data_IF_201854300078
#
_entry.id   IF_201854300078
#
_cell.length_a   1.000
_cell.length_b   1.000
_cell.length_c   1.000
_cell.angle_alpha   90.00
_cell.angle_beta   90.00
_cell.angle_gamma   90.00
#
_symmetry.space_group_name_H-M   'P 1'
#
loop_
_entity.id
_entity.type
_entity.pdbx_description
1 polymer ?
#
# COMPACT_ATOMS: atom_id res chain seq x y z
N UNK A 1 -5.65 10.70 -69.56
CA UNK A 1 -4.87 9.90 -69.65
C UNK A 1 -4.66 9.64 -68.09
N UNK A 2 -5.33 8.92 -67.54
CA UNK A 2 -4.90 7.76 -66.46
C UNK A 2 -4.65 8.76 -64.95
N UNK A 3 -5.64 9.06 -63.96
CA UNK A 3 -5.64 8.86 -62.81
C UNK A 3 -5.49 8.03 -62.48
N UNK A 4 -4.81 7.94 -60.97
CA UNK A 4 -4.15 7.07 -60.09
C UNK A 4 -4.64 7.39 -58.42
N UNK A 5 -5.45 7.03 -57.80
CA UNK A 5 -5.82 7.99 -56.53
C UNK A 5 -5.17 8.00 -55.19
N UNK A 6 -4.78 8.89 -54.41
CA UNK A 6 -4.15 9.10 -52.83
C UNK A 6 -5.14 8.04 -52.09
N UNK A 7 -4.52 6.82 -52.01
CA UNK A 7 -5.21 6.24 -50.75
C UNK A 7 -4.87 6.53 -49.27
N UNK A 8 -6.02 7.08 -48.30
CA UNK A 8 -5.77 6.90 -47.17
C UNK A 8 -6.49 5.96 -46.94
N UNK A 9 -5.68 5.17 -45.60
CA UNK A 9 -6.27 3.67 -45.13
C UNK A 9 -7.38 4.73 -43.79
N UNK A 10 -8.31 4.09 -43.86
CA UNK A 10 -9.48 4.03 -42.90
C UNK A 10 -8.91 2.66 -41.77
N UNK A 11 -9.35 3.95 -40.49
CA UNK A 11 -9.22 3.12 -39.48
C UNK A 11 -10.30 3.57 -38.43
N UNK A 12 -11.60 3.68 -38.96
CA UNK A 12 -13.16 3.59 -38.34
C UNK A 12 -13.08 3.27 -37.42
N UNK A 13 -13.26 4.23 -35.79
CA UNK A 13 -13.21 4.09 -34.59
C UNK A 13 -15.17 4.16 -34.49
N UNK A 14 -15.62 3.53 -34.40
CA UNK A 14 -16.88 3.22 -34.34
C UNK A 14 -17.46 3.12 -32.71
N UNK A 15 -17.55 4.52 -32.31
CA UNK A 15 -18.26 4.24 -31.09
C UNK A 15 -19.35 3.31 -31.13
N UNK A 16 -19.04 2.37 -30.34
CA UNK A 16 -20.51 1.37 -30.35
C UNK A 16 -21.17 1.42 -29.18
N UNK A 17 -22.13 3.06 -28.90
CA UNK A 17 -23.07 2.99 -27.29
C UNK A 17 -23.82 1.96 -27.05
N UNK A 18 -23.24 1.05 -27.21
CA UNK A 18 -24.25 0.05 -26.63
C UNK A 18 -23.54 -1.12 -25.91
N UNK A 19 -23.97 -1.17 -24.12
CA UNK A 19 -24.03 -1.87 -23.03
C UNK A 19 -22.69 -2.32 -22.28
N UNK A 20 -23.07 -1.34 -21.47
CA UNK A 20 -21.88 -0.83 -20.00
C UNK A 20 -21.90 -1.91 -19.48
N UNK A 21 -22.12 -3.07 -18.85
CA UNK A 21 -22.01 -4.19 -17.85
C UNK A 21 -20.91 -5.29 -17.88
N UNK A 22 -19.70 -5.20 -19.13
CA UNK A 22 -18.94 -5.99 -19.61
C UNK A 22 -17.59 -5.88 -19.92
N UNK A 23 -17.04 -4.70 -19.22
CA UNK A 23 -15.15 -4.04 -19.55
C UNK A 23 -14.67 -4.64 -18.38
N UNK A 24 -14.96 -6.20 -18.11
CA UNK A 24 -12.97 -6.37 -17.37
C UNK A 24 -11.69 -5.96 -18.33
N UNK A 25 -10.99 -5.09 -17.90
CA UNK A 25 -10.17 -4.73 -18.98
C UNK A 25 -9.42 -3.35 -17.57
N UNK A 26 -8.86 -3.80 -16.56
CA UNK A 26 -7.55 -2.76 -16.11
C UNK A 26 -6.84 -1.62 -16.44
N UNK A 27 -7.49 -0.63 -16.78
CA UNK A 27 -6.71 0.27 -16.99
C UNK A 27 -5.86 1.47 -16.23
N UNK A 28 -5.13 0.99 -15.36
CA UNK A 28 -4.47 2.07 -14.62
C UNK A 28 -3.43 2.90 -15.62
N UNK A 29 -4.27 4.34 -15.34
CA UNK A 29 -3.52 5.27 -16.02
C UNK A 29 -3.15 5.88 -15.06
N UNK A 30 -1.53 5.79 -15.18
CA UNK A 30 -0.41 6.19 -14.89
C UNK A 30 -0.15 7.40 -15.34
N UNK A 31 -0.09 8.52 -14.77
CA UNK A 31 -0.34 9.75 -15.20
C UNK A 31 1.00 10.20 -16.24
N UNK A 32 0.94 10.20 -17.68
CA UNK A 32 1.88 10.59 -18.26
C UNK A 32 1.96 12.37 -18.21
N UNK A 33 2.80 13.05 -17.66
CA UNK A 33 3.53 14.34 -17.32
C UNK A 33 3.54 14.55 -18.81
N UNK A 34 2.43 14.86 -19.87
CA UNK A 34 2.76 15.86 -20.87
C UNK A 34 2.99 17.13 -20.90
N UNK A 35 4.04 18.21 -20.81
CA UNK A 35 4.53 19.37 -20.37
C UNK A 35 3.59 19.95 -21.31
N UNK A 36 2.98 20.59 -21.67
CA UNK A 36 2.28 21.18 -22.94
C UNK A 36 2.39 23.06 -22.37
N UNK A 37 3.62 23.36 -22.27
CA UNK A 37 3.68 24.71 -21.66
C UNK A 37 3.11 25.72 -22.59
N UNK A 38 2.36 26.46 -21.96
CA UNK A 38 1.12 28.19 -22.27
C UNK A 38 0.51 28.25 -23.98
N UNK A 39 0.02 28.64 -23.64
CA UNK A 39 -1.08 30.06 -23.45
C UNK A 39 -1.83 29.96 -23.85
N UNK A 40 -3.77 30.27 -22.73
CA UNK A 40 -4.89 30.80 -23.06
C UNK A 40 -6.02 29.81 -23.39
N UNK A 41 -6.63 28.87 -22.78
CA UNK A 41 -7.50 28.82 -22.82
C UNK A 41 -7.78 27.88 -21.54
N UNK A 42 -8.19 28.54 -19.90
CA UNK A 42 -8.94 27.65 -19.36
C UNK A 42 -10.23 27.02 -19.22
N UNK A 43 -10.09 26.21 -20.64
CA UNK A 43 -11.76 24.98 -19.88
C UNK A 43 -10.95 23.99 -19.17
N UNK A 44 -11.10 24.48 -18.12
CA UNK A 44 -11.58 23.40 -17.21
C UNK A 44 -12.40 22.03 -17.70
N UNK A 45 -11.69 21.61 -18.38
CA UNK A 45 -12.48 20.35 -18.46
C UNK A 45 -12.31 19.61 -16.95
N UNK A 46 -13.69 20.11 -16.10
CA UNK A 46 -13.97 19.36 -15.34
C UNK A 46 -14.05 17.45 -15.53
N UNK A 47 -12.93 17.06 -16.01
CA UNK A 47 -13.07 15.79 -15.98
C UNK A 47 -14.47 15.02 -15.08
N UNK A 48 -15.35 14.87 -14.99
CA UNK A 48 -16.45 14.39 -14.42
C UNK A 48 -15.76 13.17 -13.84
N UNK A 49 -15.55 13.35 -12.12
CA UNK A 49 -15.34 12.50 -11.07
C UNK A 49 -16.10 11.97 -11.18
N UNK A 50 -15.78 11.01 -11.70
CA UNK A 50 -16.98 9.76 -11.33
C UNK A 50 -15.82 9.50 -9.87
N UNK A 51 -16.58 9.26 -8.89
CA UNK A 51 -16.34 8.77 -7.96
C UNK A 51 -15.86 7.11 -7.78
N UNK A 52 -14.54 6.89 -8.15
CA UNK A 52 -14.24 5.38 -8.40
C UNK A 52 -13.98 4.77 -6.75
N UNK A 53 -14.88 3.51 -6.59
CA UNK A 53 -14.48 2.58 -5.33
C UNK A 53 -13.37 2.82 -5.06
N UNK A 54 -12.72 3.19 -3.94
CA UNK A 54 -11.71 3.03 -3.55
C UNK A 54 -11.78 2.60 -2.04
N UNK A 55 -10.26 2.50 -1.34
CA UNK A 55 -10.24 2.56 -0.02
C UNK A 55 -8.83 3.30 0.98
N UNK A 56 -8.97 3.82 2.01
CA UNK A 56 -7.82 4.15 2.67
C UNK A 56 -7.63 3.51 3.61
N UNK A 57 -6.49 3.32 4.76
CA UNK A 57 -5.89 2.97 5.52
C UNK A 57 -5.16 4.00 6.43
N UNK A 58 -5.04 3.55 8.00
CA UNK A 58 -4.60 4.39 8.88
C UNK A 58 -3.70 3.43 9.84
N UNK A 59 -2.05 3.81 9.58
CA UNK A 59 -2.06 2.80 10.90
C UNK A 59 -1.28 3.23 11.83
N UNK A 60 -1.28 2.20 13.12
CA UNK A 60 -0.50 2.42 14.33
C UNK A 60 0.47 1.23 14.63
N UNK A 61 1.66 1.51 15.25
CA UNK A 61 2.36 0.72 15.51
C UNK A 61 3.79 1.05 14.74
N UNK A 62 4.75 0.28 14.93
CA UNK A 62 6.31 -0.12 14.62
C UNK A 62 6.43 -0.51 12.99
N UNK A 63 6.54 0.03 12.16
CA UNK A 63 7.16 -1.10 10.85
C UNK A 63 7.81 -2.08 10.92
N UNK A 64 8.56 -2.22 12.07
CA UNK A 64 9.19 -3.23 12.21
C UNK A 64 8.39 -4.34 13.11
N UNK A 65 7.54 -3.97 13.78
CA UNK A 65 6.69 -5.01 15.08
C UNK A 65 5.40 -4.89 14.25
N UNK A 66 4.41 -4.87 15.20
CA UNK A 66 3.18 -5.46 15.36
C UNK A 66 2.44 -4.07 14.56
N UNK A 67 2.07 -4.01 13.63
CA UNK A 67 1.76 -3.07 12.47
C UNK A 67 -0.39 -3.22 12.50
N UNK A 68 -0.59 -2.14 13.36
CA UNK A 68 -2.37 -2.28 12.90
C UNK A 68 -2.67 -1.34 11.88
N UNK A 69 -3.53 -1.88 10.79
CA UNK A 69 -4.25 -1.26 9.89
C UNK A 69 -5.76 -1.11 10.30
N UNK A 70 -6.24 0.42 9.77
CA UNK A 70 -7.42 0.45 10.30
C UNK A 70 -8.06 1.26 8.61
N UNK A 71 -9.42 0.54 8.23
CA UNK A 71 -9.45 0.41 6.70
C UNK A 71 -10.95 1.42 6.99
N UNK A 72 -11.18 2.19 6.01
CA UNK A 72 -11.75 2.70 6.01
C UNK A 72 -12.24 2.74 3.83
N UNK A 73 -13.27 2.26 3.81
CA UNK A 73 -13.61 1.98 2.39
C UNK A 73 -14.33 3.62 1.52
N UNK A 74 -14.10 3.42 0.36
CA UNK A 74 -14.96 4.95 -0.35
C UNK A 74 -15.79 4.16 -1.12
N UNK A 75 -17.35 4.68 -0.92
CA UNK A 75 -18.94 3.82 -1.97
C UNK A 75 -18.77 4.72 -2.64
N UNK A 76 -19.45 4.51 -3.86
CA UNK A 76 -20.16 5.76 -4.41
C UNK A 76 -22.34 5.49 -3.46
N UNK A 77 -21.98 7.12 -3.27
CA UNK A 77 -23.15 7.36 -2.62
C UNK A 77 -24.62 7.13 -3.26
N UNK A 78 -24.82 6.77 -4.38
CA UNK A 78 -25.77 6.77 -5.27
C UNK A 78 -26.38 5.36 -5.61
N UNK A 79 -25.31 4.64 -4.95
CA UNK A 79 -25.99 2.99 -4.98
C UNK A 79 -26.01 2.42 -3.21
N UNK A 80 -26.52 1.75 -3.25
CA UNK A 80 -26.92 0.84 -1.78
C UNK A 80 -26.07 -0.45 -1.71
N UNK A 81 -24.79 -0.37 -1.10
CA UNK A 81 -24.06 -1.21 -0.77
C UNK A 81 -25.04 -2.29 0.05
N UNK A 82 -24.86 -3.79 -0.05
CA UNK A 82 -25.59 -4.47 0.35
C UNK A 82 -24.18 -5.65 0.99
N UNK A 83 -22.91 -5.65 1.00
CA UNK A 83 -22.00 -6.71 1.58
C UNK A 83 -20.51 -5.71 1.47
N UNK A 84 -19.65 -5.87 2.15
CA UNK A 84 -18.27 -5.72 2.32
C UNK A 84 -17.74 -6.81 2.47
N UNK A 85 -16.65 -7.16 1.38
CA UNK A 85 -15.49 -8.43 1.94
C UNK A 85 -13.89 -8.17 1.95
N UNK A 86 -13.35 -7.97 3.06
CA UNK A 86 -11.70 -7.66 2.99
C UNK A 86 -10.96 -9.28 2.99
N UNK A 87 -10.33 -8.89 1.99
CA UNK A 87 -9.08 -9.89 2.19
C UNK A 87 -7.77 -9.31 2.50
N UNK A 88 -6.97 -9.34 3.41
CA UNK A 88 -5.92 -8.47 4.23
C UNK A 88 -4.93 -9.19 3.45
N UNK A 89 -4.21 -10.21 2.70
CA UNK A 89 -3.29 -10.44 2.19
C UNK A 89 -2.75 -11.43 2.98
N UNK A 90 -3.07 -11.46 4.42
CA UNK A 90 -2.23 -12.08 5.90
C UNK A 90 -3.28 -13.35 5.87
N UNK A 91 -4.07 -13.87 5.15
CA UNK A 91 -4.92 -15.22 5.56
C UNK A 91 -6.06 -14.86 6.27
N UNK A 92 -6.19 -13.63 6.37
CA UNK A 92 -7.38 -13.32 7.56
C UNK A 92 -8.51 -12.67 6.64
N UNK A 93 -9.84 -12.60 6.49
CA UNK A 93 -10.64 -11.54 5.78
C UNK A 93 -12.08 -10.93 6.97
N UNK A 94 -12.48 -9.78 6.24
CA UNK A 94 -13.68 -9.57 7.11
C UNK A 94 -14.99 -8.85 6.64
N UNK A 95 -15.91 -8.93 6.87
CA UNK A 95 -16.79 -8.39 6.33
C UNK A 95 -17.97 -7.16 6.82
N UNK A 96 -16.88 -6.77 7.83
CA UNK A 96 -17.47 -5.44 8.41
C UNK A 96 -16.95 -4.30 7.05
N UNK A 97 -17.68 -3.16 7.33
CA UNK A 97 -17.02 -1.63 6.56
C UNK A 97 -16.05 -1.33 6.67
N UNK A 98 -15.47 -1.09 8.09
CA UNK A 98 -14.70 -0.26 8.05
C UNK A 98 -13.78 -1.33 9.63
N UNK A 99 -13.19 -2.41 9.11
CA UNK A 99 -12.23 -3.69 9.70
C UNK A 99 -10.93 -3.36 10.41
N UNK A 100 -10.53 -3.48 11.18
CA UNK A 100 -9.00 -3.30 11.49
C UNK A 100 -8.18 -5.07 11.60
N UNK A 101 -7.06 -4.89 11.18
CA UNK A 101 -6.42 -6.29 10.89
C UNK A 101 -5.05 -6.01 11.56
N UNK A 102 -4.04 -7.09 12.22
CA UNK A 102 -2.88 -6.86 12.39
C UNK A 102 -1.91 -7.74 11.92
N UNK A 103 -0.69 -6.87 11.53
CA UNK A 103 0.45 -7.55 10.88
C UNK A 103 1.39 -7.54 11.44
N UNK A 104 2.61 -8.95 11.86
CA UNK A 104 3.25 -9.17 12.98
C UNK A 104 4.78 -9.90 12.15
N UNK A 105 4.33 -10.46 10.85
CA UNK A 105 5.24 -11.02 10.37
C UNK A 105 6.00 -10.17 9.25
N UNK A 106 7.64 -10.29 8.86
CA UNK A 106 7.90 -9.19 7.65
C UNK A 106 7.12 -9.77 6.37
N UNK A 107 6.44 -8.47 5.72
CA UNK A 107 6.41 -9.29 4.32
C UNK A 107 5.75 -7.81 3.91
N UNK A 108 5.60 -8.03 1.87
CA UNK A 108 4.33 -6.88 1.68
C UNK A 108 3.34 -7.93 1.47
N UNK A 109 2.17 -6.85 1.92
CA UNK A 109 0.78 -7.56 1.92
C UNK A 109 -0.19 -6.70 1.11
N UNK A 110 -0.58 -7.67 0.18
CA UNK A 110 -1.61 -6.97 -1.28
C UNK A 110 -3.12 -7.14 -0.54
N UNK A 111 -3.60 -6.09 -0.58
CA UNK A 111 -5.28 -5.63 0.24
C UNK A 111 -6.25 -5.48 -0.82
N UNK A 112 -7.34 -6.39 -0.88
CA UNK A 112 -8.41 -6.54 -1.45
C UNK A 112 -9.46 -6.18 -0.79
N UNK A 113 -10.56 -5.16 -1.30
CA UNK A 113 -12.14 -4.82 -0.73
C UNK A 113 -12.99 -5.26 -1.69
N UNK A 114 -13.65 -6.14 -2.19
CA UNK A 114 -14.96 -6.10 -2.46
C UNK A 114 -16.34 -5.65 -1.86
N UNK A 115 -16.82 -4.64 -2.92
CA UNK A 115 -18.19 -4.32 -2.30
C UNK A 115 -19.09 -4.81 -3.06
N UNK A 116 -20.02 -5.04 -2.77
CA UNK A 116 -21.37 -5.64 -3.37
C UNK A 116 -22.42 -4.51 -3.36
N UNK A 117 -23.09 -3.92 -3.95
CA UNK A 117 -24.08 -3.25 -4.11
C UNK A 117 -25.49 -4.14 -4.82
N UNK A 118 -26.72 -3.75 -4.50
CA UNK A 118 -27.87 -4.08 -5.10
C UNK A 118 -27.76 -4.35 -6.04
N UNK A 119 -27.13 -3.78 -7.25
CA UNK A 119 -26.87 -3.55 -8.93
C UNK A 119 -25.99 -4.44 -9.57
N UNK A 120 -25.15 -5.25 -8.36
CA UNK A 120 -23.47 -5.59 -8.96
C UNK A 120 -22.10 -5.27 -7.64
N UNK A 121 -21.33 -5.78 -8.47
CA UNK A 121 -19.86 -6.40 -7.22
C UNK A 121 -18.96 -5.07 -8.05
N UNK A 122 -18.21 -4.19 -6.86
CA UNK A 122 -16.73 -4.08 -7.52
C UNK A 122 -15.45 -4.39 -6.35
N UNK A 123 -14.60 -4.18 -7.29
CA UNK A 123 -13.58 -5.00 -6.80
C UNK A 123 -12.30 -3.90 -6.61
N UNK A 124 -11.89 -3.43 -5.46
CA UNK A 124 -10.48 -3.00 -5.59
C UNK A 124 -8.77 -3.40 -4.92
N UNK A 125 -8.30 -4.10 -5.30
CA UNK A 125 -6.27 -4.30 -5.20
C UNK A 125 -5.99 -3.21 -4.93
N UNK A 126 -5.07 -3.34 -3.96
CA UNK A 126 -3.77 -2.34 -3.84
C UNK A 126 -2.80 -3.93 -3.75
N UNK A 127 -1.79 -3.47 -4.83
CA UNK A 127 -0.67 -4.73 -4.26
C UNK A 127 0.25 -3.60 -3.40
N UNK A 128 0.92 -4.64 -2.59
CA UNK A 128 2.05 -4.29 -1.48
C UNK A 128 1.97 -2.86 -0.60
N UNK A 129 0.67 -3.35 -1.21
CA UNK A 129 0.07 -1.84 0.28
C UNK A 129 0.61 -1.94 1.79
N UNK A 130 0.86 -2.60 2.29
CA UNK A 130 1.44 -2.85 3.60
C UNK A 130 2.57 -3.86 3.79
N UNK A 131 4.16 -2.96 4.06
CA UNK A 131 5.16 -3.46 4.11
C UNK A 131 5.63 -3.38 5.82
N UNK A 132 5.78 -5.27 6.06
CA UNK A 132 6.49 -4.69 7.32
C UNK A 132 7.72 -5.64 7.36
N UNK A 133 8.81 -4.66 7.77
CA UNK A 133 10.26 -4.82 8.12
C UNK A 133 10.43 -5.42 8.82
N UNK A 134 11.72 -6.49 9.04
CA UNK A 134 12.28 -7.18 9.70
C UNK A 134 12.58 -6.18 11.12
N UNK A 135 12.72 -6.88 11.95
CA UNK A 135 13.23 -6.23 13.45
C UNK A 135 14.90 -6.58 13.89
N UNK A 136 15.43 -5.57 14.28
CA UNK A 136 16.77 -6.29 14.37
C UNK A 136 17.25 -7.30 15.58
N UNK A 137 17.86 -8.00 15.90
CA UNK A 137 18.10 -8.69 16.55
C UNK A 137 19.25 -8.28 17.40
N UNK A 138 18.41 -8.04 19.28
CA UNK A 138 19.51 -8.04 19.79
C UNK A 138 20.43 -9.06 20.21
N UNK A 139 22.23 -8.45 20.76
CA UNK A 139 22.49 -9.86 21.43
C UNK A 139 23.95 -8.37 21.58
N UNK A 140 24.03 -8.99 22.92
CA UNK A 140 25.13 -8.65 23.62
C UNK A 140 26.04 -9.73 24.52
N UNK A 141 27.32 -9.50 25.05
CA UNK A 141 28.02 -10.66 25.92
C UNK A 141 28.80 -9.82 27.04
N UNK A 142 28.98 -9.85 27.78
CA UNK A 142 30.14 -9.67 28.76
C UNK A 142 31.09 -10.60 28.95
N UNK A 143 32.77 -10.38 28.91
CA UNK A 143 33.78 -10.77 29.47
C UNK A 143 33.56 -11.75 30.81
N UNK A 144 33.24 -11.04 31.98
CA UNK A 144 33.07 -11.51 32.76
C UNK A 144 31.87 -11.09 33.38
N UNK A 145 31.05 -12.08 34.32
CA UNK A 145 29.99 -11.97 34.97
C UNK A 145 30.05 -11.82 36.65
N UNK A 146 31.06 -11.53 36.80
CA UNK A 146 30.85 -11.09 38.61
C UNK A 146 32.53 -11.52 38.86
N UNK A 147 33.28 -10.99 40.40
CA UNK A 147 34.45 -10.83 40.88
C UNK A 147 34.46 -9.99 42.00
N UNK A 148 35.54 -9.59 42.63
CA UNK A 148 35.97 -8.83 43.87
C UNK A 148 36.35 -7.50 43.35
N UNK A 149 35.59 -6.62 43.89
CA UNK A 149 36.03 -4.97 43.91
C UNK A 149 37.31 -4.67 43.79
N UNK A 150 37.47 -3.87 42.90
CA UNK A 150 37.25 -3.20 41.76
C UNK A 150 37.52 -4.41 40.61
N UNK A 151 36.23 -4.26 40.24
CA UNK A 151 35.64 -5.05 38.65
C UNK A 151 35.56 -4.28 37.39
N UNK A 152 36.57 -4.33 36.65
CA UNK A 152 36.63 -4.23 35.23
C UNK A 152 35.88 -4.75 34.72
N UNK A 153 34.78 -5.07 33.53
CA UNK A 153 33.35 -5.52 32.92
C UNK A 153 33.80 -4.90 31.30
N UNK A 154 33.95 -5.57 30.49
CA UNK A 154 33.80 -5.28 29.22
C UNK A 154 32.63 -6.03 28.85
N UNK A 155 31.83 -5.09 27.98
CA UNK A 155 30.77 -5.21 27.00
C UNK A 155 30.62 -5.22 25.63
N UNK A 156 30.82 -6.44 24.93
CA UNK A 156 30.48 -6.58 23.80
C UNK A 156 29.01 -6.66 22.98
N UNK A 157 28.76 -5.38 22.06
CA UNK A 157 27.36 -5.48 21.34
C UNK A 157 27.61 -6.39 19.92
N UNK A 158 27.35 -7.73 20.26
CA UNK A 158 26.82 -8.67 18.93
C UNK A 158 25.33 -8.94 18.36
N UNK A 159 24.85 -7.39 18.10
CA UNK A 159 23.12 -7.46 17.78
C UNK A 159 23.58 -7.37 15.91
N UNK A 160 22.40 -7.96 15.69
CA UNK A 160 22.74 -7.50 13.69
C UNK A 160 21.52 -7.22 13.46
N UNK A 161 21.60 -6.23 12.20
CA UNK A 161 20.33 -5.52 11.34
C UNK A 161 20.36 -6.61 10.43
N UNK A 162 19.31 -6.40 9.92
CA UNK A 162 17.92 -7.33 8.78
C UNK A 162 19.14 -6.76 7.54
N UNK A 163 19.03 -8.04 6.38
CA UNK A 163 19.18 -7.53 5.36
C UNK A 163 19.23 -6.08 4.92
N UNK A 164 19.77 -5.30 4.00
CA UNK A 164 19.83 -3.93 3.90
C UNK A 164 19.80 -2.84 4.83
N UNK A 165 19.50 -3.38 6.01
CA UNK A 165 19.20 -2.12 7.61
C UNK A 165 20.81 -2.07 7.87
N UNK A 166 20.86 -0.91 8.95
CA UNK A 166 21.89 -0.68 9.80
C UNK A 166 21.28 -0.38 11.22
N UNK A 167 21.93 -0.86 12.46
CA UNK A 167 21.71 -0.32 13.54
C UNK A 167 22.71 0.96 13.97
N UNK A 168 21.48 2.43 14.01
CA UNK A 168 21.92 3.43 13.86
C UNK A 168 22.05 4.09 15.61
N UNK A 169 21.83 3.14 16.31
CA UNK A 169 21.18 3.72 17.68
C UNK A 169 21.47 2.56 18.73
N UNK A 170 22.43 2.95 19.61
CA UNK A 170 22.84 1.69 20.94
C UNK A 170 23.17 2.66 21.92
N UNK A 171 22.08 2.17 22.98
CA UNK A 171 21.97 2.64 24.10
C UNK A 171 22.46 1.40 25.31
N UNK A 172 23.24 2.00 26.02
CA UNK A 172 23.73 1.17 27.41
C UNK A 172 23.13 1.63 28.44
N UNK A 173 21.95 1.16 29.39
CA UNK A 173 21.67 1.09 30.70
C UNK A 173 22.66 0.71 31.76
N UNK A 174 23.46 1.07 32.29
CA UNK A 174 24.15 0.53 33.50
C UNK A 174 23.03 0.54 34.57
N UNK A 175 22.39 -0.91 35.44
CA UNK A 175 21.62 -0.39 36.82
C UNK A 175 23.00 0.45 37.67
N UNK A 176 22.46 0.94 37.71
CA UNK A 176 24.05 1.70 38.94
C UNK A 176 24.99 3.04 38.93
N UNK A 177 24.66 3.80 37.74
CA UNK A 177 25.15 5.09 37.24
C UNK A 177 26.82 4.97 36.66
N UNK A 178 27.33 4.06 36.44
CA UNK A 178 28.50 3.82 36.32
C UNK A 178 28.97 4.14 34.84
N UNK A 179 29.75 5.18 34.49
CA UNK A 179 30.15 5.55 32.98
C UNK A 179 31.12 4.79 32.97
#
# INVERSE_FOLDING_TARGET
>A
MKSLPMTFLSGGFSLDLQNPHKQTGVVYFQQLRLSLKLVGLCLIVSLPTWAQEDFSATFAGDPCGPLTASFSPTVDANRTVTSYLWDFGNGNTSTLESPSASYVTANSYTVSLTITYSDGTREVTKADFIEIFPSPTVNFISDIQGGCTPLEVSFTDNSTAPAGASITTRLWEFEGGGS
#
